data_IF_146212546476
#
_entry.id   IF_146212546476
#
_cell.length_a   1.000
_cell.length_b   1.000
_cell.length_c   1.000
_cell.angle_alpha   90.00
_cell.angle_beta   90.00
_cell.angle_gamma   90.00
#
_symmetry.space_group_name_H-M   'P 1'
#
loop_
_entity.id
_entity.type
_entity.pdbx_description
1 polymer ?
#
# COMPACT_ATOMS: atom_id res chain seq x y z
N UNK A 1 0.89 -4.39 5.17
CA UNK A 1 1.01 -3.44 6.46
C UNK A 1 -0.70 -2.48 6.35
N UNK A 2 -1.66 -2.49 7.37
CA UNK A 2 -2.46 -1.73 7.44
C UNK A 2 -2.36 -1.36 8.57
N UNK A 3 -2.52 -0.12 9.02
CA UNK A 3 -3.21 0.48 10.22
C UNK A 3 -4.00 1.82 9.76
N UNK A 4 -4.91 1.69 11.50
CA UNK A 4 -6.12 3.55 11.41
C UNK A 4 -5.33 3.91 12.75
N UNK A 5 -5.09 5.53 12.48
CA UNK A 5 -5.07 6.18 13.01
C UNK A 5 -5.30 7.24 13.10
N UNK A 6 -6.08 8.23 13.83
CA UNK A 6 -6.47 9.84 13.86
C UNK A 6 -7.63 9.87 12.68
N UNK A 7 -8.32 8.85 12.40
CA UNK A 7 -9.23 8.77 10.86
C UNK A 7 -8.60 8.75 10.32
N UNK A 8 -7.48 7.91 9.40
CA UNK A 8 -6.91 7.67 8.31
C UNK A 8 -5.86 5.95 8.45
N UNK A 9 -6.68 6.03 7.17
CA UNK A 9 -6.39 4.52 7.34
C UNK A 9 -4.68 4.59 6.46
N UNK A 10 -4.09 4.25 6.87
CA UNK A 10 -2.68 3.82 5.87
C UNK A 10 -2.43 2.32 5.97
N UNK A 11 -1.78 2.26 4.28
CA UNK A 11 -1.75 1.59 3.81
C UNK A 11 -0.16 1.29 3.54
N UNK A 12 0.94 -0.01 4.04
CA UNK A 12 2.36 0.38 3.32
C UNK A 12 2.42 -1.15 2.90
N UNK A 13 3.09 -1.10 1.72
CA UNK A 13 3.27 -1.87 1.00
C UNK A 13 4.87 -2.16 0.27
N UNK A 14 5.54 -3.03 -0.50
CA UNK A 14 6.62 -2.96 -1.28
C UNK A 14 6.27 -2.63 -2.25
N UNK A 15 7.26 -1.44 -2.87
CA UNK A 15 6.96 -1.46 -4.04
C UNK A 15 7.49 -2.24 -5.39
N UNK A 16 7.41 -2.32 -6.41
CA UNK A 16 8.23 -2.94 -7.44
C UNK A 16 9.57 -3.64 -7.24
N UNK A 17 10.41 -2.88 -6.33
CA UNK A 17 11.96 -2.53 -6.47
C UNK A 17 11.77 -3.50 -4.68
N UNK A 18 11.21 -3.17 -3.89
CA UNK A 18 10.83 -3.93 -2.61
C UNK A 18 10.52 -5.42 -2.71
N UNK A 19 9.49 -5.89 -3.98
CA UNK A 19 9.33 -6.95 -4.53
C UNK A 19 10.11 -8.14 -4.58
N UNK A 20 11.36 -6.96 -6.13
CA UNK A 20 12.69 -7.62 -6.06
C UNK A 20 13.57 -8.10 -5.05
N UNK A 21 13.95 -7.28 -4.36
CA UNK A 21 14.72 -7.76 -3.45
C UNK A 21 13.89 -8.89 -2.33
N UNK A 22 12.64 -8.69 -2.12
CA UNK A 22 12.14 -9.58 -1.33
C UNK A 22 11.86 -11.51 -1.91
N UNK A 23 11.86 -10.98 -2.87
CA UNK A 23 12.02 -12.24 -4.46
C UNK A 23 13.60 -12.83 -4.02
N UNK A 24 14.66 -11.99 -4.07
CA UNK A 24 15.97 -12.66 -3.89
C UNK A 24 16.21 -13.18 -2.61
N UNK A 25 15.98 -12.49 -1.47
CA UNK A 25 16.01 -12.57 -0.17
C UNK A 25 15.45 -14.08 0.30
N UNK A 26 13.89 -14.43 -0.60
CA UNK A 26 13.19 -15.38 0.00
C UNK A 26 14.26 -16.42 -0.84
N UNK A 27 14.72 -16.34 -1.87
CA UNK A 27 15.27 -17.23 -3.00
C UNK A 27 16.70 -17.82 -2.11
N UNK A 28 17.13 -17.30 -1.64
CA UNK A 28 18.63 -17.63 -0.63
C UNK A 28 18.11 -18.44 0.64
N UNK A 29 16.51 -18.03 0.60
CA UNK A 29 16.07 -19.20 2.10
C UNK A 29 15.42 -20.56 1.48
N UNK A 30 15.58 -20.27 -0.03
CA UNK A 30 14.43 -21.47 -0.62
C UNK A 30 13.19 -21.67 -0.49
N UNK A 31 12.71 -20.05 -0.31
CA UNK A 31 11.82 -19.54 -0.39
C UNK A 31 10.75 -19.30 -1.46
N UNK A 32 10.02 -19.15 -1.84
CA UNK A 32 9.61 -18.10 -2.87
C UNK A 32 8.43 -16.76 -2.28
N UNK A 33 9.11 -15.43 -2.76
CA UNK A 33 7.73 -14.63 -2.40
C UNK A 33 6.39 -14.74 -3.13
N UNK A 34 5.71 -14.81 -2.39
CA UNK A 34 3.74 -14.64 -3.15
C UNK A 34 3.63 -13.70 -3.66
N UNK A 35 3.25 -13.24 -4.64
CA UNK A 35 3.25 -11.95 -5.45
C UNK A 35 1.80 -11.73 -4.62
N UNK A 36 1.27 -10.12 -5.07
CA UNK A 36 0.49 -9.78 -4.11
C UNK A 36 -1.39 -9.82 -4.66
N UNK A 37 -2.11 -10.86 -4.32
CA UNK A 37 -3.14 -11.05 -5.07
C UNK A 37 -4.19 -9.33 -5.73
N UNK A 38 -3.67 -8.24 -5.32
CA UNK A 38 -4.27 -7.21 -6.36
C UNK A 38 -3.10 -6.29 -5.69
N UNK A 39 -2.72 -5.81 -6.85
CA UNK A 39 -2.62 -4.34 -7.17
C UNK A 39 -2.65 -3.25 -6.33
N UNK A 40 -1.85 -2.59 -5.36
CA UNK A 40 -1.86 -1.25 -4.86
C UNK A 40 -2.98 -0.24 -5.82
N UNK A 41 -2.72 -0.34 -6.98
CA UNK A 41 -3.85 0.65 -7.92
C UNK A 41 -5.31 0.81 -7.59
N UNK A 42 -5.63 -0.95 -7.56
CA UNK A 42 -7.17 -1.18 -7.10
C UNK A 42 -7.22 -1.15 -5.92
N UNK A 43 -6.29 -1.07 -5.17
CA UNK A 43 -7.09 -0.09 -3.58
C UNK A 43 -7.31 0.88 -3.40
N UNK A 44 -6.65 1.93 -4.28
CA UNK A 44 -6.27 2.91 -4.28
C UNK A 44 -7.85 4.31 -4.99
N UNK A 45 -8.34 3.12 -6.14
CA UNK A 45 -9.48 3.21 -6.61
C UNK A 45 -10.73 3.01 -6.19
N UNK A 46 -10.74 2.21 -5.24
CA UNK A 46 -11.74 1.46 -4.29
C UNK A 46 -12.12 2.66 -2.99
N UNK A 47 -10.79 2.94 -2.65
CA UNK A 47 -11.22 3.97 -1.28
C UNK A 47 -10.88 5.28 -2.57
N UNK A 48 -11.05 6.09 -3.25
CA UNK A 48 -11.36 7.06 -3.95
C UNK A 48 -12.74 6.48 -4.40
N UNK A 49 -13.67 5.61 -5.21
CA UNK A 49 -14.93 5.45 -4.90
C UNK A 49 -15.64 5.51 -3.98
N UNK A 50 -15.22 5.18 -2.42
CA UNK A 50 -15.58 5.61 -1.22
C UNK A 50 -15.80 6.82 -0.70
N UNK A 51 -15.13 7.70 -1.43
CA UNK A 51 -15.34 9.25 -1.06
C UNK A 51 -14.63 9.80 -0.40
N UNK A 52 -13.16 8.58 -0.17
CA UNK A 52 -12.08 9.03 0.34
C UNK A 52 -10.88 9.80 -0.39
N UNK A 53 -10.52 11.11 0.35
CA UNK A 53 -9.05 11.57 -0.20
C UNK A 53 -7.89 10.56 0.09
N UNK A 54 -7.06 10.33 -1.01
CA UNK A 54 -5.91 9.47 -0.72
C UNK A 54 -4.86 9.75 -1.17
N UNK A 55 -3.66 9.49 -0.65
CA UNK A 55 -2.70 10.56 -1.03
C UNK A 55 -1.38 9.09 -1.28
N UNK A 56 -0.56 9.23 -1.99
CA UNK A 56 0.45 8.20 -2.28
C UNK A 56 1.61 8.53 -1.80
N UNK A 57 2.64 7.64 -0.80
CA UNK A 57 4.08 8.07 -0.80
C UNK A 57 4.83 6.92 -1.47
N UNK A 58 5.73 7.18 -2.03
CA UNK A 58 6.50 6.16 -2.75
C UNK A 58 7.96 6.61 -2.32
N UNK A 59 8.77 5.38 -1.77
CA UNK A 59 9.86 5.75 -0.99
C UNK A 59 10.97 4.13 -2.08
N UNK A 60 12.14 4.47 -1.82
CA UNK A 60 13.25 3.32 -1.91
C UNK A 60 12.43 1.71 -2.38
N UNK A 61 11.81 1.10 -1.15
CA UNK A 61 11.43 -0.07 -1.40
C UNK A 61 9.86 -0.66 -0.96
N UNK A 62 9.43 0.90 -0.37
CA UNK A 62 8.08 0.54 0.47
C UNK A 62 6.84 1.82 -0.27
N UNK A 63 5.95 2.03 -0.79
CA UNK A 63 5.10 2.17 -1.02
C UNK A 63 4.30 2.80 0.16
N UNK A 64 3.74 3.80 0.50
CA UNK A 64 2.42 4.04 1.22
C UNK A 64 1.50 4.59 0.80
N UNK A 65 0.19 4.14 1.13
CA UNK A 65 -1.20 5.12 1.14
C UNK A 65 -1.91 5.49 2.36
N UNK A 66 -2.35 6.67 2.41
CA UNK A 66 -2.88 7.36 3.19
C UNK A 66 -4.34 8.22 2.75
N UNK A 67 -5.46 7.24 3.04
CA UNK A 67 -6.60 7.26 2.94
C UNK A 67 -7.35 8.16 4.38
N UNK A 68 -7.79 9.37 3.73
CA UNK A 68 -8.96 9.93 4.89
C UNK A 68 -10.21 10.37 4.25
N UNK A 69 -11.19 10.17 5.17
CA UNK A 69 -12.63 11.42 4.65
C UNK A 69 -12.50 12.29 4.19
N UNK A 70 -12.96 12.51 2.92
CA UNK A 70 -13.21 14.16 2.57
C UNK A 70 -13.99 14.94 3.94
N UNK A 71 -13.40 15.60 4.47
CA UNK A 71 -14.18 16.54 5.17
C UNK A 71 -15.61 17.26 4.42
N UNK A 72 -16.59 16.77 5.05
CA UNK A 72 -18.45 17.94 4.94
C UNK A 72 -16.94 19.24 5.15
N UNK A 73 -17.42 19.81 4.30
CA UNK A 73 -17.16 21.17 4.09
C UNK A 73 -18.59 21.67 4.70
N UNK A 74 -18.75 21.77 6.58
CA UNK A 74 -19.79 22.23 7.35
C UNK A 74 -19.58 23.78 7.07
#
# INVERSE_FOLDING_TARGET
MFRVINEKLVIADLNKRGERIMQKVHGLDGHKHYDSKMPLSSVKKLLVKLGMIVETYNDSCQIIMVARKANKLS
#
